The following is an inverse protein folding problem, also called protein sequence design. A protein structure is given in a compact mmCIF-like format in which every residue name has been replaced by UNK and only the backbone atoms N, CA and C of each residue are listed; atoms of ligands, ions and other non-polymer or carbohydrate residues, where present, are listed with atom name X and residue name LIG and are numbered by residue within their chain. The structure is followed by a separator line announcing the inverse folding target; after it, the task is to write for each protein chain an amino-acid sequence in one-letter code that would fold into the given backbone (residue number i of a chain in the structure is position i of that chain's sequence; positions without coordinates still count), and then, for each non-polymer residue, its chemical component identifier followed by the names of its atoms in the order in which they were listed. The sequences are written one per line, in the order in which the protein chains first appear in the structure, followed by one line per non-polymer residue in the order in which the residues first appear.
data_IF_211825449773
#
_entry.id   IF_211825449773
#
_cell.length_a   1.000
_cell.length_b   1.000
_cell.length_c   1.000
_cell.angle_alpha   90.00
_cell.angle_beta   90.00
_cell.angle_gamma   90.00
#
_symmetry.space_group_name_H-M   'P 1'
#
loop_
_entity.id
_entity.type
_entity.pdbx_description
1 polymer ?
#
# COMPACT_ATOMS: atom_id res chain seq x y z
N UNK A 1 -88.25 -0.67 -5.03
CA UNK A 1 -87.47 -1.25 -4.03
C UNK A 1 -86.16 -1.38 -4.84
N UNK A 2 -86.35 -2.96 -5.51
CA UNK A 2 -85.05 -3.76 -5.58
C UNK A 2 -83.66 -2.69 -6.37
N UNK A 3 -84.26 -1.80 -7.40
CA UNK A 3 -83.55 -1.24 -7.62
C UNK A 3 -83.04 -0.12 -6.86
N UNK A 4 -83.80 0.20 -6.01
CA UNK A 4 -82.89 1.40 -4.87
C UNK A 4 -81.88 1.15 -3.89
N UNK A 5 -81.75 -0.63 -4.17
CA UNK A 5 -80.88 -1.50 -3.14
C UNK A 5 -79.75 -1.79 -4.30
N UNK A 6 -79.88 -1.77 -5.52
CA UNK A 6 -79.04 -2.41 -6.71
C UNK A 6 -77.93 -1.33 -6.73
N UNK A 7 -78.45 -0.12 -6.87
CA UNK A 7 -78.02 0.98 -7.19
C UNK A 7 -76.05 1.26 -6.20
N UNK A 8 -77.04 1.59 -4.98
CA UNK A 8 -75.61 1.56 -3.82
C UNK A 8 -74.77 0.36 -3.74
N UNK A 9 -75.04 -0.54 -4.00
CA UNK A 9 -74.50 -1.83 -4.16
C UNK A 9 -73.20 -2.17 -5.19
N UNK A 10 -73.85 -1.52 -6.20
CA UNK A 10 -72.52 -1.76 -7.82
C UNK A 10 -71.98 -0.60 -7.25
N UNK A 11 -72.67 0.83 -6.55
CA UNK A 11 -71.33 1.60 -6.12
C UNK A 11 -70.19 1.26 -5.35
N UNK A 12 -70.55 0.84 -4.62
CA UNK A 12 -69.61 0.00 -3.29
C UNK A 12 -68.88 -0.94 -3.38
N UNK A 13 -69.26 -1.71 -5.06
CA UNK A 13 -68.45 -3.08 -5.83
C UNK A 13 -67.42 -2.09 -6.48
N UNK A 14 -67.51 -1.06 -7.31
CA UNK A 14 -66.57 -0.29 -8.38
C UNK A 14 -65.72 0.47 -7.16
N UNK A 15 -66.14 1.19 -6.24
CA UNK A 15 -65.77 1.85 -5.08
C UNK A 15 -64.41 0.78 -4.78
N UNK A 16 -64.95 -0.21 -3.92
CA UNK A 16 -63.95 -1.51 -3.17
C UNK A 16 -62.92 -1.50 -4.73
N UNK A 17 -63.39 -2.35 -5.73
CA UNK A 17 -62.40 -2.98 -6.64
C UNK A 17 -61.47 -1.30 -7.29
N UNK A 18 -61.54 -0.25 -6.99
CA UNK A 18 -60.89 0.92 -7.57
C UNK A 18 -59.89 1.09 -6.46
N UNK A 19 -60.24 1.24 -5.19
CA UNK A 19 -59.15 0.99 -4.04
C UNK A 19 -57.93 0.11 -3.71
N UNK A 20 -58.84 -0.96 -4.39
CA UNK A 20 -57.48 -2.85 -4.24
C UNK A 20 -56.52 -2.35 -5.52
N UNK A 21 -57.50 -1.74 -6.51
CA UNK A 21 -56.21 -1.41 -7.87
C UNK A 21 -55.50 -0.69 -7.18
N UNK A 22 -55.72 0.86 -6.59
CA UNK A 22 -54.87 1.84 -6.19
C UNK A 22 -54.03 1.26 -5.15
N UNK A 23 -54.32 0.33 -4.18
CA UNK A 23 -53.59 -0.28 -3.00
C UNK A 23 -52.37 -0.90 -3.81
N UNK A 24 -52.98 -1.71 -4.94
CA UNK A 24 -51.47 -2.62 -5.23
C UNK A 24 -50.84 -1.89 -6.21
N UNK A 25 -51.57 -0.56 -7.06
CA UNK A 25 -50.64 0.32 -7.55
C UNK A 25 -49.01 0.86 -6.86
N UNK A 26 -49.80 1.18 -5.52
CA UNK A 26 -49.21 1.72 -4.34
C UNK A 26 -48.17 0.65 -4.01
N UNK A 27 -48.57 -0.65 -3.67
CA UNK A 27 -47.80 -1.56 -2.96
C UNK A 27 -46.55 -1.96 -4.37
N UNK A 28 -47.01 -2.16 -5.08
CA UNK A 28 -45.81 -2.42 -6.63
C UNK A 28 -44.79 -1.44 -6.45
N UNK A 29 -45.23 0.01 -6.84
CA UNK A 29 -44.56 1.49 -6.46
C UNK A 29 -43.43 1.28 -5.47
N UNK A 30 -44.27 0.83 -4.53
CA UNK A 30 -43.05 0.79 -2.88
C UNK A 30 -42.12 -0.30 -3.13
N UNK A 31 -42.46 -1.45 -3.38
CA UNK A 31 -41.49 -2.56 -3.72
C UNK A 31 -40.48 -1.93 -4.57
N UNK A 32 -40.77 -1.66 -5.70
CA UNK A 32 -39.72 -1.13 -6.37
C UNK A 32 -38.74 -0.05 -6.05
N UNK A 33 -39.69 0.55 -5.02
CA UNK A 33 -38.38 1.87 -4.87
C UNK A 33 -37.53 0.83 -3.17
N UNK A 34 -38.36 0.19 -2.53
CA UNK A 34 -37.42 -0.58 -1.77
C UNK A 34 -36.14 -1.53 -2.06
N UNK A 35 -36.76 -2.38 -3.38
CA UNK A 35 -35.83 -2.97 -3.90
C UNK A 35 -34.85 -1.89 -4.68
N UNK A 36 -35.10 -0.73 -5.38
CA UNK A 36 -33.51 -0.27 -5.86
C UNK A 36 -33.36 0.55 -4.52
N UNK A 37 -33.94 0.91 -3.45
CA UNK A 37 -33.11 1.41 -2.32
C UNK A 37 -32.45 0.71 -1.39
N UNK A 38 -32.38 -0.42 -1.23
CA UNK A 38 -31.51 -1.81 -0.81
C UNK A 38 -30.53 -2.39 -2.12
N UNK A 39 -30.89 -2.29 -3.47
CA UNK A 39 -29.47 -1.86 -4.19
C UNK A 39 -28.20 -0.97 -3.88
N UNK A 40 -29.32 0.04 -4.04
CA UNK A 40 -28.13 1.29 -3.90
C UNK A 40 -27.21 1.76 -2.61
N UNK A 41 -28.05 1.34 -1.47
CA UNK A 41 -27.33 1.33 -0.71
C UNK A 41 -26.57 0.02 0.06
N UNK A 42 -26.53 -1.35 -0.60
CA UNK A 42 -25.73 -2.16 -0.60
C UNK A 42 -24.32 -1.46 -1.72
N UNK A 43 -24.51 -0.87 -3.31
CA UNK A 43 -23.39 -0.67 -3.72
C UNK A 43 -22.70 0.60 -2.96
N UNK A 44 -23.58 1.42 -2.52
CA UNK A 44 -22.77 2.84 -2.00
C UNK A 44 -21.88 1.79 -0.44
N UNK A 45 -22.40 1.17 0.19
CA UNK A 45 -21.50 0.38 0.94
C UNK A 45 -20.16 -0.57 0.90
N UNK A 46 -20.40 -0.93 -0.13
CA UNK A 46 -19.04 -1.62 -1.06
C UNK A 46 -18.29 -0.64 -1.48
N UNK A 47 -18.70 0.47 -1.90
CA UNK A 47 -17.86 1.42 -2.76
C UNK A 47 -17.05 2.07 -1.63
N UNK A 48 -17.93 2.62 -0.51
CA UNK A 48 -17.27 2.86 1.29
C UNK A 48 -16.17 1.87 1.17
N UNK A 49 -16.48 0.89 1.71
CA UNK A 49 -15.57 0.24 2.21
C UNK A 49 -14.35 -0.16 1.44
N UNK A 50 -14.40 -0.35 -0.21
CA UNK A 50 -13.38 0.20 -0.76
C UNK A 50 -12.56 1.02 -1.58
N UNK A 51 -12.99 2.50 -0.83
CA UNK A 51 -12.36 3.45 -0.56
C UNK A 51 -11.76 4.00 0.38
N UNK A 52 -12.07 2.88 1.58
CA UNK A 52 -11.23 3.24 2.87
C UNK A 52 -10.24 2.24 2.54
N UNK A 53 -10.02 1.31 2.11
CA UNK A 53 -8.97 0.33 1.87
C UNK A 53 -8.13 0.50 0.66
N UNK A 54 -8.35 1.35 -0.04
CA UNK A 54 -7.34 2.37 -0.97
C UNK A 54 -6.46 3.01 -0.59
N UNK A 55 -7.16 3.79 0.11
CA UNK A 55 -7.12 5.17 0.69
C UNK A 55 -5.65 4.57 1.94
N UNK A 56 -6.23 3.23 2.65
CA UNK A 56 -4.88 3.05 3.80
C UNK A 56 -3.65 2.67 2.73
N UNK A 57 -4.32 1.79 1.76
CA UNK A 57 -2.98 1.27 0.99
C UNK A 57 -2.18 2.70 0.81
N UNK A 58 -2.69 3.96 -0.04
CA UNK A 58 -2.04 4.77 -0.24
C UNK A 58 -1.71 5.33 0.45
N UNK A 59 -2.23 5.32 1.73
CA UNK A 59 -1.05 5.93 3.05
C UNK A 59 0.07 5.19 3.43
N UNK A 60 0.01 4.11 3.35
CA UNK A 60 1.55 3.17 3.32
C UNK A 60 2.50 3.46 2.48
N UNK A 61 1.59 2.69 1.63
CA UNK A 61 2.51 3.25 -0.35
C UNK A 61 3.32 4.96 -0.09
N UNK A 62 2.93 6.17 -0.05
CA UNK A 62 3.18 7.02 0.38
C UNK A 62 4.29 7.10 1.20
N UNK A 63 3.81 6.61 2.92
CA UNK A 63 4.94 6.71 3.68
C UNK A 63 6.28 5.90 3.45
N UNK A 64 5.66 4.57 2.80
CA UNK A 64 7.14 3.62 2.45
C UNK A 64 7.69 4.95 1.05
N UNK A 65 7.25 5.14 0.68
CA UNK A 65 7.67 6.09 -0.79
C UNK A 65 8.90 7.11 0.23
N UNK A 66 8.74 7.67 0.78
CA UNK A 66 8.99 8.63 2.12
C UNK A 66 10.16 8.66 2.31
N UNK A 67 9.61 6.96 3.54
CA UNK A 67 11.05 6.67 3.71
C UNK A 67 12.52 6.04 3.26
N UNK A 68 12.07 5.54 1.64
CA UNK A 68 13.18 5.04 1.26
C UNK A 68 13.93 5.77 0.17
N UNK A 69 13.07 7.36 -0.16
CA UNK A 69 13.83 8.64 -0.25
C UNK A 69 14.53 9.31 0.56
N UNK A 70 14.46 9.08 1.58
CA UNK A 70 15.32 9.64 2.82
C UNK A 70 16.47 8.82 3.19
N UNK A 71 16.02 7.85 2.70
CA UNK A 71 17.45 6.77 3.13
C UNK A 71 17.94 6.72 2.13
N UNK A 72 17.99 6.91 0.49
CA UNK A 72 18.93 6.74 -0.98
C UNK A 72 19.33 8.28 -0.53
N UNK A 73 18.83 9.11 -0.14
CA UNK A 73 19.32 10.96 -0.15
C UNK A 73 20.68 10.46 0.61
N UNK A 74 20.09 10.25 2.23
CA UNK A 74 21.15 9.98 2.84
C UNK A 74 22.60 9.10 2.42
N UNK A 75 22.37 7.94 2.15
CA UNK A 75 23.00 6.91 1.31
C UNK A 75 24.01 8.00 0.40
N UNK A 76 23.22 8.83 -0.98
CA UNK A 76 23.94 9.32 -1.61
C UNK A 76 24.93 10.67 -1.21
N UNK A 77 24.58 11.42 0.07
CA UNK A 77 25.57 11.79 0.94
C UNK A 77 26.48 11.32 1.38
N UNK A 78 26.55 9.83 1.87
CA UNK A 78 27.73 9.23 2.51
C UNK A 78 28.44 9.10 1.45
N UNK A 79 28.28 8.57 0.13
CA UNK A 79 28.91 8.25 -1.07
C UNK A 79 29.66 9.12 -1.46
N UNK A 80 29.16 10.35 -1.36
CA UNK A 80 29.48 11.97 -1.90
C UNK A 80 30.54 12.38 -0.99
N UNK A 81 30.31 12.22 0.46
CA UNK A 81 31.50 12.40 1.51
C UNK A 81 32.42 11.53 1.40
N UNK A 82 32.52 10.04 1.32
CA UNK A 82 33.57 8.82 0.90
C UNK A 82 34.16 9.36 -0.68
N UNK A 83 33.60 9.96 -1.45
CA UNK A 83 34.22 10.69 -2.97
C UNK A 83 35.27 11.86 -2.86
N UNK A 84 35.01 12.87 -2.29
CA UNK A 84 35.13 13.70 -1.26
C UNK A 84 36.70 13.72 -0.10
N UNK A 85 36.81 12.14 0.03
CA UNK A 85 37.86 12.11 1.57
C UNK A 85 37.48 12.82 2.29
N UNK A 86 36.63 13.54 2.38
CA UNK A 86 35.84 13.66 4.11
C UNK A 86 35.33 12.49 4.79
N UNK A 87 35.11 11.41 4.46
CA UNK A 87 34.67 10.28 5.18
C UNK A 87 35.32 9.15 4.75
N UNK A 88 35.60 8.27 5.16
CA UNK A 88 36.91 6.92 4.79
C UNK A 88 35.72 5.37 5.10
N UNK A 89 35.56 4.92 4.10
CA UNK A 89 35.29 3.42 4.64
C UNK A 89 36.02 2.74 4.93
N UNK A 90 36.22 2.01 6.51
CA UNK A 90 37.14 0.91 6.67
C UNK A 90 36.64 -0.54 6.78
N UNK A 91 37.28 -1.23 6.29
CA UNK A 91 37.04 -2.86 6.40
C UNK A 91 37.64 -3.16 7.37
N UNK A 92 36.97 -4.60 8.05
CA UNK A 92 37.49 -5.35 9.15
C UNK A 92 38.16 -6.50 8.79
N UNK A 93 39.33 -6.12 8.62
CA UNK A 93 40.59 -7.65 8.16
C UNK A 93 41.25 -7.93 8.84
N UNK A 94 41.21 -8.65 9.10
CA UNK A 94 42.75 -9.59 9.50
C UNK A 94 43.64 -10.59 8.84
N UNK A 95 44.76 -9.49 8.77
CA UNK A 95 46.19 -10.36 8.07
C UNK A 95 46.69 -11.10 8.35
N UNK A 96 46.75 -12.65 8.00
CA UNK A 96 47.71 -13.79 8.75
C UNK A 96 49.17 -12.89 8.55
N UNK A 97 50.03 -13.21 9.55
CA UNK A 97 51.43 -12.87 9.55
C UNK A 97 52.40 -13.83 8.54
N UNK A 98 52.68 -13.25 7.83
CA UNK A 98 54.07 -13.70 6.39
C UNK A 98 54.52 -14.61 7.30
N UNK A 99 54.20 -16.06 6.79
CA UNK A 99 54.96 -16.97 7.26
C UNK A 99 56.60 -16.38 7.10
N UNK A 100 57.40 -17.16 8.40
CA UNK A 100 59.12 -17.06 8.75
C UNK A 100 59.77 -17.51 7.19
N UNK A 101 59.86 -17.13 6.07
CA UNK A 101 60.48 -17.36 4.98
C UNK A 101 61.55 -16.55 5.22
N UNK A 102 63.14 -16.41 5.21
CA UNK A 102 64.07 -16.05 5.94
C UNK A 102 64.06 -14.44 5.30
N UNK A 103 64.04 -13.37 6.27
CA UNK A 103 63.88 -12.48 5.87
C UNK A 103 65.18 -11.59 4.93
N UNK A 104 65.11 -12.21 3.39
CA UNK A 104 66.69 -11.48 2.74
C UNK A 104 66.29 -9.90 3.15
N UNK A 105 67.13 -8.89 2.86
CA UNK A 105 67.37 -7.59 2.96
C UNK A 105 67.26 -7.15 1.59
N UNK A 106 65.79 -7.26 1.52
CA UNK A 106 64.83 -6.80 -0.29
C UNK A 106 64.76 -4.87 0.17
N UNK A 107 65.38 -4.09 -0.73
CA UNK A 107 64.83 -2.42 -0.48
C UNK A 107 62.85 -2.58 -0.17
N UNK A 108 62.81 -1.69 0.91
CA UNK A 108 61.56 -1.54 0.97
C UNK A 108 60.91 -0.76 -0.67
N UNK A 109 60.14 -1.69 -1.13
CA UNK A 109 59.37 -0.86 -2.19
C UNK A 109 58.14 -0.03 -1.69
N UNK A 110 58.44 1.21 -2.10
CA UNK A 110 57.64 2.29 -1.89
C UNK A 110 56.09 1.85 -2.29
N UNK A 111 54.99 0.88 -1.87
CA UNK A 111 53.76 0.33 -2.37
C UNK A 111 52.79 1.83 -2.17
N UNK A 112 51.80 1.86 -2.84
CA UNK A 112 50.41 2.78 -2.75
C UNK A 112 50.16 2.27 -1.63
N UNK A 113 49.57 3.05 -0.48
CA UNK A 113 48.79 2.80 0.83
C UNK A 113 47.54 2.17 -0.20
N UNK A 114 47.10 1.14 1.28
CA UNK A 114 46.49 -0.26 0.82
C UNK A 114 45.03 0.50 0.28
N UNK A 115 44.12 0.58 -0.22
CA UNK A 115 42.44 1.01 -0.60
C UNK A 115 42.06 -0.34 -1.34
N UNK A 116 40.61 0.65 -0.46
CA UNK A 116 39.29 -0.43 -1.17
C UNK A 116 39.75 -0.25 -3.17
N UNK A 117 39.19 -1.71 -3.60
CA UNK A 117 39.26 -1.85 -5.26
C UNK A 117 38.36 -0.81 -5.36
N UNK A 118 38.58 -0.34 -6.80
CA UNK A 118 37.98 0.93 -7.26
C UNK A 118 36.21 0.47 -7.42
N UNK A 119 35.74 -0.88 -7.61
CA UNK A 119 34.32 -1.83 -7.61
C UNK A 119 34.16 -1.83 -6.04
N UNK A 120 34.78 -1.89 -5.44
CA UNK A 120 33.80 -2.58 -3.92
C UNK A 120 33.12 -1.04 -3.59
N UNK A 121 33.59 0.10 -3.35
CA UNK A 121 33.46 1.13 -3.24
C UNK A 121 31.68 1.91 -3.52
N UNK A 122 31.35 1.53 -5.07
CA UNK A 122 30.14 1.69 -5.34
C UNK A 122 29.41 0.41 -5.20
N UNK A 123 29.76 -0.67 -5.32
CA UNK A 123 29.25 -1.55 -4.46
C UNK A 123 28.23 -1.71 -3.09
N UNK A 124 29.17 -1.04 -2.69
CA UNK A 124 28.77 -1.23 -0.92
C UNK A 124 27.44 -0.16 -0.69
N UNK A 125 27.51 0.89 -1.60
CA UNK A 125 26.41 1.75 -1.58
C UNK A 125 25.73 1.37 -2.35
N UNK A 126 25.58 0.76 -3.31
CA UNK A 126 24.33 -0.29 -4.13
C UNK A 126 24.09 -1.25 -3.01
N UNK A 127 24.27 -2.01 -2.53
CA UNK A 127 24.06 -2.44 -1.65
C UNK A 127 23.17 -2.24 -0.25
N UNK A 128 23.72 -0.91 0.37
CA UNK A 128 23.12 0.19 0.78
C UNK A 128 21.57 0.40 0.67
N UNK A 129 21.43 0.44 -0.78
CA UNK A 129 20.19 0.85 -1.32
C UNK A 129 19.09 -0.31 -1.97
N UNK A 130 19.74 -1.51 -2.01
CA UNK A 130 18.95 -2.85 -2.16
C UNK A 130 18.22 -3.06 -0.86
N UNK A 131 19.40 -2.80 -0.05
CA UNK A 131 19.18 -3.13 1.53
C UNK A 131 17.49 -1.85 2.44
N UNK A 132 18.15 -0.83 1.98
CA UNK A 132 16.97 0.18 1.94
C UNK A 132 15.39 -0.23 1.21
N UNK A 133 15.33 -0.42 0.29
CA UNK A 133 14.44 -0.82 -0.82
C UNK A 133 13.71 -2.51 -0.14
N UNK A 134 14.76 -3.03 0.17
CA UNK A 134 14.06 -4.39 0.79
C UNK A 134 13.45 -4.00 1.86
N UNK A 135 14.18 -3.79 2.80
CA UNK A 135 13.18 -3.03 4.28
C UNK A 135 12.31 -2.41 4.06
N UNK A 136 11.84 -1.27 3.68
CA UNK A 136 10.67 -0.53 3.25
C UNK A 136 9.78 -1.19 2.52
N UNK A 137 10.04 -2.72 1.60
CA UNK A 137 9.13 -3.44 0.81
C UNK A 137 8.72 -4.57 1.76
N UNK A 138 9.31 -4.94 3.10
CA UNK A 138 8.76 -6.10 3.88
C UNK A 138 8.06 -5.26 4.87
N UNK A 139 8.57 -4.03 5.30
CA UNK A 139 7.49 -2.64 6.12
C UNK A 139 6.55 -2.46 5.49
N UNK A 140 6.14 -2.24 4.49
CA UNK A 140 5.35 -1.61 3.52
C UNK A 140 3.99 -3.31 3.55
N UNK A 141 5.00 -4.45 3.42
CA UNK A 141 3.73 -5.82 3.44
C UNK A 141 3.13 -6.03 4.51
N UNK A 142 4.19 -6.03 5.78
CA UNK A 142 4.00 -6.25 6.94
C UNK A 142 2.32 -4.85 7.33
N UNK A 143 2.91 -3.71 7.76
CA UNK A 143 1.48 -2.78 7.40
C UNK A 143 0.38 -2.68 6.79
N UNK A 144 0.83 -3.24 5.30
CA UNK A 144 -0.84 -3.69 4.51
C UNK A 144 -1.56 -5.18 5.58
N UNK A 145 -0.76 -6.39 5.71
CA UNK A 145 -1.57 -7.20 6.36
C UNK A 145 -2.25 -6.35 7.74
N UNK A 146 -1.24 -5.83 8.26
CA UNK A 146 -2.07 -5.55 9.89
C UNK A 146 -2.93 -3.87 9.57
N UNK A 147 -3.28 -3.36 8.60
CA UNK A 147 -3.81 -2.31 8.43
C UNK A 147 -5.14 -3.03 7.73
N UNK A 148 -4.90 -2.97 6.39
CA UNK A 148 -5.57 -3.75 5.25
C UNK A 148 -6.18 -5.09 5.37
N UNK A 149 -5.33 -5.82 5.49
CA UNK A 149 -6.31 -7.51 5.68
C UNK A 149 -6.61 -8.14 7.14
N UNK A 150 -6.36 -7.38 7.96
CA UNK A 150 -6.59 -8.24 9.11
C UNK A 150 -8.15 -7.52 10.04
N UNK A 151 -8.51 -6.42 9.50
CA UNK A 151 -9.40 -5.07 9.41
C UNK A 151 -10.40 -5.77 9.91
#
# INVERSE_FOLDING_TARGET
MLREILFPLVLCLVAFVAFDILEGQRDTARQERDNALFEVSGLREAARISGEMLADRDAIDLKRTLELDHERASNLELQRAVDDRRQRLRVNATCSAAGTEKASAGSVADAATAELAADARPDYFTLRDQLALSKQMILGLQDYVHQVCLR
#
